data_IF_530653780013
#
_entry.id   IF_530653780013
#
_cell.length_a   1.000
_cell.length_b   1.000
_cell.length_c   1.000
_cell.angle_alpha   90.00
_cell.angle_beta   90.00
_cell.angle_gamma   90.00
#
_symmetry.space_group_name_H-M   'P 1'
#
loop_
_entity.id
_entity.type
_entity.pdbx_description
1 polymer ?
#
# COMPACT_ATOMS: atom_id res chain seq x y z
N UNK A 1 -0.30 13.58 -5.52
CA UNK A 1 0.39 13.68 -4.51
C UNK A 1 -0.37 13.82 -3.50
N UNK A 2 -1.72 14.48 -4.11
CA UNK A 2 -2.87 14.63 -2.48
C UNK A 2 -3.30 12.91 -2.46
N UNK A 3 -3.07 12.03 -3.22
CA UNK A 3 -3.41 10.75 -3.38
C UNK A 3 -2.22 10.15 -2.20
N UNK A 4 -1.15 10.31 -2.48
CA UNK A 4 0.08 9.55 -2.00
C UNK A 4 -0.07 10.26 -0.37
N UNK A 5 -0.49 11.23 -0.21
CA UNK A 5 -0.65 11.61 0.97
C UNK A 5 -1.69 11.09 1.91
N UNK A 6 -2.63 11.18 1.28
CA UNK A 6 -3.94 10.58 1.50
C UNK A 6 -3.62 8.85 2.14
N UNK A 7 -3.17 8.02 1.22
CA UNK A 7 -2.94 6.92 1.53
C UNK A 7 -1.68 7.00 2.54
N UNK A 8 -0.20 7.79 2.53
CA UNK A 8 0.42 7.30 3.70
C UNK A 8 -0.37 7.45 5.22
N UNK A 9 -0.77 8.98 5.17
CA UNK A 9 -1.57 8.98 6.54
C UNK A 9 -2.34 7.45 6.92
N UNK A 10 -3.38 7.17 6.00
CA UNK A 10 -4.07 5.65 6.59
C UNK A 10 -3.35 4.74 6.49
N UNK A 11 -2.36 4.52 5.92
CA UNK A 11 -1.38 3.74 5.86
C UNK A 11 -0.45 3.51 7.20
N UNK A 12 -0.15 4.33 7.50
CA UNK A 12 0.81 4.54 8.95
C UNK A 12 -0.55 4.07 10.03
N UNK A 13 -1.63 4.88 10.27
CA UNK A 13 -2.63 4.35 10.91
C UNK A 13 -2.81 3.22 11.15
N UNK A 14 -2.65 2.21 10.48
CA UNK A 14 -3.10 0.33 10.44
C UNK A 14 -1.20 -0.24 10.41
N UNK A 15 -0.56 0.24 10.32
CA UNK A 15 1.14 -0.25 10.00
C UNK A 15 1.30 -1.25 8.74
N UNK A 16 0.14 -0.13 7.83
CA UNK A 16 1.13 -0.65 6.44
C UNK A 16 2.06 0.05 6.03
N UNK A 17 2.46 -0.64 4.51
CA UNK A 17 3.73 0.28 3.64
C UNK A 17 3.22 0.57 2.37
N UNK A 18 3.97 1.53 2.24
CA UNK A 18 3.69 2.50 0.80
C UNK A 18 5.28 1.88 0.16
N UNK A 19 4.72 1.03 -0.97
CA UNK A 19 6.17 0.63 -1.40
C UNK A 19 5.93 0.96 -3.28
N UNK A 20 7.18 1.40 -4.00
CA UNK A 20 7.12 1.25 -5.38
C UNK A 20 7.96 0.61 -5.62
N UNK A 21 8.10 0.12 -6.68
CA UNK A 21 8.78 -0.46 -7.98
C UNK A 21 10.18 -0.31 -8.52
N UNK A 22 10.06 1.68 -8.43
CA UNK A 22 11.12 2.29 -8.71
C UNK A 22 10.67 2.89 -10.08
N UNK A 23 11.50 3.54 -10.66
CA UNK A 23 10.99 5.18 -11.78
C UNK A 23 11.53 4.12 -12.86
N UNK A 24 11.10 5.11 -13.81
CA UNK A 24 11.23 4.71 -15.02
C UNK A 24 12.62 4.26 -15.34
N UNK A 25 12.70 3.13 -16.28
CA UNK A 25 14.15 2.64 -16.87
C UNK A 25 14.95 2.24 -15.69
N UNK A 26 14.42 1.63 -14.94
CA UNK A 26 15.36 1.44 -13.65
C UNK A 26 16.40 2.70 -13.01
N UNK A 27 16.32 3.66 -13.30
CA UNK A 27 16.85 4.50 -12.65
C UNK A 27 17.26 4.61 -11.32
N UNK A 28 18.36 4.53 -10.44
CA UNK A 28 18.37 4.16 -9.41
C UNK A 28 18.45 5.60 -9.09
N UNK A 29 19.00 6.19 -9.63
CA UNK A 29 19.46 7.89 -8.89
C UNK A 29 18.04 8.83 -8.84
N UNK A 30 17.48 8.61 -10.25
CA UNK A 30 15.90 9.10 -10.29
C UNK A 30 14.87 8.49 -9.32
N UNK A 31 15.19 7.32 -8.94
CA UNK A 31 14.37 6.85 -8.36
C UNK A 31 14.81 6.98 -6.87
N UNK A 32 15.97 7.73 -6.56
CA UNK A 32 16.53 7.95 -4.85
C UNK A 32 16.29 9.33 -5.16
N UNK A 33 15.99 10.36 -5.77
CA UNK A 33 15.71 11.63 -5.75
C UNK A 33 14.15 11.47 -5.53
N UNK A 34 13.51 10.58 -6.12
CA UNK A 34 12.62 11.09 -5.70
C UNK A 34 11.98 10.59 -4.55
N UNK A 35 12.30 10.07 -3.98
CA UNK A 35 12.16 9.25 -2.52
C UNK A 35 12.45 9.80 -1.39
N UNK A 36 13.32 10.54 -1.86
CA UNK A 36 14.11 11.70 -0.46
C UNK A 36 12.98 12.95 -1.12
N UNK A 37 12.88 13.16 -2.04
CA UNK A 37 11.66 14.17 -2.13
C UNK A 37 10.30 14.42 -1.53
N UNK A 38 10.28 12.55 -1.10
CA UNK A 38 8.44 12.28 -0.58
C UNK A 38 8.70 12.18 1.07
N UNK A 39 10.32 12.03 1.09
CA UNK A 39 10.29 11.92 2.55
C UNK A 39 10.39 13.11 3.39
N UNK A 40 11.34 14.42 2.56
CA UNK A 40 11.01 15.94 3.03
C UNK A 40 9.45 15.86 3.29
N UNK A 41 8.64 15.56 2.81
CA UNK A 41 7.21 16.15 2.22
C UNK A 41 6.36 15.09 3.63
N UNK A 42 7.27 14.26 4.01
CA UNK A 42 6.90 13.33 5.44
C UNK A 42 6.26 11.95 4.88
N UNK A 43 6.14 11.89 3.86
CA UNK A 43 6.16 10.57 3.44
C UNK A 43 7.22 9.62 3.52
N UNK A 44 7.11 8.22 3.93
CA UNK A 44 7.63 6.99 4.11
C UNK A 44 7.20 6.13 2.98
N UNK A 45 8.48 6.04 2.37
CA UNK A 45 8.13 4.95 0.50
C UNK A 45 9.45 4.09 0.63
N UNK A 46 9.10 2.54 0.62
CA UNK A 46 9.93 1.68 0.53
C UNK A 46 10.17 1.51 -1.15
N UNK A 47 11.18 0.93 -1.64
CA UNK A 47 11.54 0.69 -2.94
C UNK A 47 11.60 -0.93 -2.58
N UNK A 48 10.49 -1.82 -3.18
CA UNK A 48 10.51 -3.09 -3.08
C UNK A 48 10.38 -3.55 -4.19
N UNK A 49 11.35 -3.66 -5.52
CA UNK A 49 10.71 -3.94 -6.72
C UNK A 49 10.29 -5.44 -6.74
N UNK A 50 10.85 -6.53 -5.80
CA UNK A 50 10.49 -8.01 -5.52
C UNK A 50 9.09 -8.56 -4.77
N UNK A 51 8.57 -7.49 -4.14
CA UNK A 51 7.10 -7.37 -3.69
C UNK A 51 6.01 -7.18 -5.04
N UNK A 52 6.70 -6.65 -5.73
CA UNK A 52 5.92 -6.39 -7.09
C UNK A 52 5.74 -7.67 -7.52
N UNK A 53 6.64 -8.28 -7.91
CA UNK A 53 6.77 -9.91 -8.60
C UNK A 53 6.46 -10.55 -7.59
N UNK A 54 6.69 -10.83 -6.06
CA UNK A 54 6.07 -11.64 -5.30
C UNK A 54 4.44 -11.57 -5.34
N UNK A 55 3.57 -10.64 -5.42
CA UNK A 55 2.71 -10.24 -5.05
C UNK A 55 1.40 -10.05 -6.54
N UNK A 56 2.25 -10.24 -7.89
CA UNK A 56 1.56 -10.10 -9.40
C UNK A 56 1.19 -8.93 -9.42
N UNK A 57 1.77 -7.84 -9.29
CA UNK A 57 1.05 -6.34 -9.58
C UNK A 57 2.10 -5.91 -10.62
N UNK A 58 1.36 -6.08 -11.60
CA UNK A 58 1.55 -5.23 -12.64
C UNK A 58 0.79 -3.31 -13.07
N UNK A 59 -0.19 -3.38 -12.50
CA UNK A 59 -0.96 -1.99 -12.51
C UNK A 59 -1.00 -1.27 -11.61
N UNK A 60 -0.88 -0.11 -10.59
CA UNK A 60 -1.01 0.59 -9.36
C UNK A 60 -1.73 1.83 -9.55
N UNK A 61 -2.61 2.26 -8.76
CA UNK A 61 -2.34 1.50 -7.60
C UNK A 61 -3.10 0.26 -7.35
N UNK A 62 -1.93 -0.57 -6.52
CA UNK A 62 -2.64 -1.58 -5.84
C UNK A 62 -2.35 -1.72 -4.26
N UNK A 63 -3.60 -2.51 -3.88
CA UNK A 63 -3.71 -2.97 -1.87
C UNK A 63 -3.18 -4.60 -2.40
N UNK A 64 -2.26 -4.66 -1.68
CA UNK A 64 -2.56 -6.23 -1.18
C UNK A 64 -2.04 -6.52 0.65
N UNK A 65 -3.32 -7.51 0.86
CA UNK A 65 -3.08 -7.70 2.19
C UNK A 65 -2.01 -9.17 2.43
N UNK A 66 -1.19 -9.18 2.96
CA UNK A 66 -0.90 -11.02 2.71
C UNK A 66 -0.33 -11.38 4.43
N UNK A 67 -0.44 -12.70 4.35
CA UNK A 67 -0.24 -13.48 6.01
C UNK A 67 0.78 -15.17 5.14
N UNK A 68 1.79 -15.22 5.74
CA UNK A 68 2.72 -16.47 4.90
C UNK A 68 2.30 -16.13 3.28
N UNK A 69 1.92 -17.33 2.49
CA UNK A 69 1.60 -17.77 1.47
C UNK A 69 0.57 -16.88 0.83
N UNK A 70 -0.22 -16.81 1.90
CA UNK A 70 -1.67 -16.09 1.20
C UNK A 70 -1.71 -14.66 1.00
N UNK A 71 -2.55 -14.05 -0.09
CA UNK A 71 -2.25 -12.84 -0.11
C UNK A 71 -3.78 -12.65 -0.72
N UNK A 72 -4.16 -11.32 -0.61
CA UNK A 72 -5.52 -10.98 -1.38
C UNK A 72 -4.72 -9.36 -1.93
N UNK A 73 -5.25 -9.07 -3.06
CA UNK A 73 -4.83 -8.29 -4.05
C UNK A 73 -6.41 -7.42 -4.74
N UNK A 74 -5.95 -5.99 -4.21
CA UNK A 74 -7.06 -5.16 -5.28
C UNK A 74 -6.11 -3.89 -6.32
N UNK A 75 -6.43 -4.06 -7.15
CA UNK A 75 -5.92 -3.02 -8.00
C UNK A 75 -7.18 -1.97 -8.69
N UNK A 76 -6.48 -0.53 -8.51
CA UNK A 76 -7.90 0.36 -8.65
C UNK A 76 -7.26 1.66 -7.80
N UNK A 77 -7.77 2.56 -8.64
CA UNK A 77 -7.61 4.15 -7.66
C UNK A 77 -8.52 4.38 -6.50
N UNK A 78 -8.73 3.54 -5.31
CA UNK A 78 -9.74 3.43 -3.98
C UNK A 78 -9.09 3.82 -3.16
N UNK A 79 -9.43 4.11 -1.89
CA UNK A 79 -9.33 3.91 -0.64
C UNK A 79 -8.30 2.72 0.00
N UNK A 80 -8.05 3.09 1.08
CA UNK A 80 -7.54 1.60 1.64
C UNK A 80 -8.66 1.42 2.66
N UNK A 81 -9.74 1.99 2.72
CA UNK A 81 -11.10 1.45 3.60
C UNK A 81 -11.97 0.84 2.75
N UNK A 82 -11.72 0.90 1.37
CA UNK A 82 -12.08 0.60 0.31
C UNK A 82 -11.52 -0.72 0.32
N UNK A 83 -10.44 -1.00 -0.20
CA UNK A 83 -10.25 -2.18 -0.28
C UNK A 83 -9.45 -3.12 0.65
N UNK A 84 -9.78 -2.29 2.32
CA UNK A 84 -10.13 -3.66 3.46
C UNK A 84 -11.62 -4.27 3.19
N UNK A 85 -12.09 -3.46 3.13
CA UNK A 85 -13.78 -3.87 3.01
C UNK A 85 -14.11 -5.01 2.01
N UNK A 86 -13.34 -4.80 0.94
CA UNK A 86 -13.89 -5.78 -0.13
C UNK A 86 -12.73 -6.95 0.05
N UNK A 87 -11.63 -7.45 0.61
CA UNK A 87 -10.67 -8.15 1.32
C UNK A 87 -11.82 -8.96 3.05
N UNK A 88 -12.27 -7.90 3.46
CA UNK A 88 -12.91 -8.35 3.94
C UNK A 88 -14.25 -9.27 4.06
N UNK A 89 -15.02 -8.82 3.12
CA UNK A 89 -16.52 -9.34 2.13
C UNK A 89 -16.01 -10.75 1.45
N UNK A 90 -14.77 -10.85 0.62
CA UNK A 90 -14.72 -11.72 -0.44
C UNK A 90 -13.18 -12.17 -0.83
N UNK A 91 -12.10 -11.93 0.05
CA UNK A 91 -10.97 -12.03 0.32
C UNK A 91 -10.46 -13.40 0.84
N UNK A 92 -9.36 -14.32 1.05
CA UNK A 92 -8.95 -15.50 1.30
C UNK A 92 -8.36 -15.17 3.20
N UNK A 93 -7.84 -14.01 3.19
CA UNK A 93 -7.94 -12.84 4.60
C UNK A 93 -8.79 -11.87 5.17
N UNK A 94 -10.00 -12.93 5.51
CA UNK A 94 -11.13 -11.77 5.97
C UNK A 94 -10.97 -11.67 7.21
N UNK A 95 -10.40 -11.77 8.05
CA UNK A 95 -10.36 -11.95 9.67
C UNK A 95 -9.08 -10.98 9.72
N UNK A 96 -8.10 -11.21 9.05
CA UNK A 96 -7.07 -9.85 9.10
C UNK A 96 -7.28 -8.50 8.44
N UNK A 97 -8.06 -8.82 7.41
CA UNK A 97 -8.76 -7.51 6.53
C UNK A 97 -9.85 -7.08 7.96
N UNK A 98 -10.58 -7.56 8.25
CA UNK A 98 -11.67 -7.13 9.30
C UNK A 98 -10.97 -6.38 10.77
N UNK A 99 -9.98 -6.96 11.06
CA UNK A 99 -8.65 -6.27 11.84
C UNK A 99 -8.03 -5.15 11.71
N UNK A 100 -7.64 -4.98 10.40
CA UNK A 100 -7.42 -3.85 9.97
C UNK A 100 -8.38 -2.70 9.66
N UNK A 101 -9.56 -3.27 9.47
CA UNK A 101 -10.40 -2.32 8.84
C UNK A 101 -11.35 -1.51 10.14
N UNK A 102 -10.85 -2.22 11.64
CA UNK A 102 -10.97 -2.07 12.64
C UNK A 102 -10.83 -0.31 13.46
N UNK A 103 -9.21 -0.64 13.20
CA UNK A 103 -8.12 -0.57 13.69
C UNK A 103 -8.32 1.15 12.86
N UNK A 104 -8.37 1.04 11.62
CA UNK A 104 -8.67 2.68 10.72
C UNK A 104 -9.89 3.09 11.20
N UNK A 105 -11.19 2.35 11.32
CA UNK A 105 -12.08 3.31 11.69
C UNK A 105 -11.64 3.99 13.59
N UNK A 106 -10.83 3.12 14.07
CA UNK A 106 -10.70 3.35 15.35
C UNK A 106 -9.90 4.64 15.43
N UNK A 107 -9.08 4.59 14.53
CA UNK A 107 -8.01 6.14 14.45
C UNK A 107 -8.66 6.96 14.53
N UNK A 108 -10.02 6.99 13.24
CA UNK A 108 -10.57 8.16 12.64
C UNK A 108 -11.62 8.90 13.95
N UNK A 109 -11.92 8.15 14.81
CA UNK A 109 -12.47 8.60 15.82
C UNK A 109 -11.82 9.69 17.14
#
# INVERSE_FOLDING_TARGET
>A
KELLLSLDKQAKQIGAKLIIRGLKNNNFKETFSYTKSMNEKGLVIDIDPKAFDEFEVTQVPAFVINQGEQYDKLVGNVSIAYALSEFANQGDLRGAAREYLRRLENENK
#
